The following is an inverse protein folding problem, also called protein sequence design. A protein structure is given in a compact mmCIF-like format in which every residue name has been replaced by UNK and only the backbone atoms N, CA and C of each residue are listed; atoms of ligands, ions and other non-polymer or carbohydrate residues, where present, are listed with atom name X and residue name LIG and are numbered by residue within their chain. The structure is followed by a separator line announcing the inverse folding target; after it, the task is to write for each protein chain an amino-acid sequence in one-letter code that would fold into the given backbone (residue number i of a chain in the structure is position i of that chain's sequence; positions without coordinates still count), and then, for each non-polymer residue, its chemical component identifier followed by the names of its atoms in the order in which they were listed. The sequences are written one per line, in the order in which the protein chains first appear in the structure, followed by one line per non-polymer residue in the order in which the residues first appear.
data_IF_445342369624
#
_entry.id   IF_445342369624
#
_cell.length_a   1.000
_cell.length_b   1.000
_cell.length_c   1.000
_cell.angle_alpha   90.00
_cell.angle_beta   90.00
_cell.angle_gamma   90.00
#
_symmetry.space_group_name_H-M   'P 1'
#
loop_
_entity.id
_entity.type
_entity.pdbx_description
1 polymer ?
#
# COMPACT_ATOMS: atom_id res chain seq x y z
N UNK A 1 19.50 -1.32 -3.96
CA UNK A 1 18.33 -1.56 -4.53
C UNK A 1 17.32 -1.33 -2.89
N UNK A 2 16.17 -0.92 -2.77
CA UNK A 2 15.38 -0.89 -1.78
C UNK A 2 15.21 -2.43 -1.16
N UNK A 3 15.17 -2.64 0.09
CA UNK A 3 14.32 -3.77 0.83
C UNK A 3 12.93 -3.89 0.77
N UNK A 4 12.51 -5.21 0.64
CA UNK A 4 10.55 -4.90 0.10
C UNK A 4 10.58 -6.55 0.59
N UNK A 5 8.88 -6.66 1.16
CA UNK A 5 8.56 -7.71 1.74
C UNK A 5 8.61 -8.41 -0.01
N UNK A 6 7.73 -10.18 0.40
CA UNK A 6 7.68 -11.01 -0.56
C UNK A 6 8.61 -11.77 -1.79
N UNK A 7 9.85 -11.81 -1.31
CA UNK A 7 11.07 -12.12 -1.15
C UNK A 7 11.12 -13.84 -0.92
N UNK A 8 10.03 -14.61 -1.02
CA UNK A 8 10.31 -15.70 -0.72
C UNK A 8 11.42 -16.73 -1.17
N UNK A 9 11.32 -16.70 -2.45
CA UNK A 9 12.57 -17.26 -3.53
C UNK A 9 13.42 -17.17 -2.99
N UNK A 10 13.87 -16.17 -2.33
CA UNK A 10 15.93 -15.66 -2.02
C UNK A 10 15.82 -16.69 -0.14
N UNK A 11 14.41 -15.90 0.33
CA UNK A 11 14.57 -16.82 1.75
C UNK A 11 14.61 -18.21 1.20
N UNK A 12 13.91 -18.75 0.24
CA UNK A 12 13.70 -20.29 0.55
C UNK A 12 15.64 -21.17 0.09
N UNK A 13 16.54 -20.02 -0.92
CA UNK A 13 17.33 -20.57 -1.16
C UNK A 13 18.05 -19.82 0.19
N UNK A 14 18.37 -18.88 0.88
CA UNK A 14 18.86 -18.73 1.72
C UNK A 14 18.86 -19.74 3.43
N UNK A 15 17.28 -20.03 3.11
CA UNK A 15 17.31 -20.86 4.80
C UNK A 15 17.56 -22.32 4.38
N UNK A 16 17.28 -22.89 2.82
CA UNK A 16 17.50 -23.96 2.33
C UNK A 16 15.76 -24.68 3.18
N UNK A 17 14.99 -24.03 2.61
CA UNK A 17 13.34 -24.52 2.84
C UNK A 17 12.91 -24.69 1.53
N UNK A 18 12.33 -25.29 1.35
CA UNK A 18 11.11 -25.23 0.14
C UNK A 18 10.16 -24.17 0.02
N UNK A 19 10.31 -23.94 -1.09
CA UNK A 19 9.01 -22.76 -1.18
C UNK A 19 7.46 -22.91 -0.38
N UNK A 20 6.78 -24.41 -0.77
CA UNK A 20 6.01 -24.54 -0.37
C UNK A 20 5.65 -24.67 0.83
N UNK A 21 6.51 -24.74 1.99
CA UNK A 21 7.00 -24.61 3.30
C UNK A 21 6.63 -23.70 4.05
N UNK A 22 7.08 -22.17 3.32
CA UNK A 22 6.56 -20.87 3.49
C UNK A 22 5.71 -20.57 3.92
N UNK A 23 5.88 -19.96 5.25
CA UNK A 23 4.31 -18.79 5.36
C UNK A 23 5.22 -17.38 5.36
N UNK A 24 4.31 -16.70 4.40
CA UNK A 24 4.76 -15.67 4.17
C UNK A 24 3.46 -14.39 4.81
N UNK A 25 4.43 -13.59 5.82
CA UNK A 25 3.73 -12.81 6.94
C UNK A 25 4.89 -11.57 6.15
N UNK A 26 5.56 -11.78 5.47
CA UNK A 26 6.12 -10.20 5.13
C UNK A 26 5.68 -9.25 4.16
N UNK A 27 4.11 -9.49 3.74
CA UNK A 27 3.75 -8.49 3.35
C UNK A 27 2.05 -8.12 3.77
N UNK A 28 1.90 -6.60 3.30
CA UNK A 28 0.62 -6.62 3.80
C UNK A 28 -0.24 -6.33 2.60
N UNK A 29 -0.34 -8.10 2.18
CA UNK A 29 -1.37 -8.19 1.56
C UNK A 29 -2.25 -9.02 2.26
N UNK A 30 -3.78 -8.77 1.45
CA UNK A 30 -4.78 -9.75 2.06
C UNK A 30 -4.43 -11.20 1.93
N UNK A 31 -4.61 -11.96 2.32
CA UNK A 31 -4.35 -13.73 1.99
C UNK A 31 -5.83 -14.11 1.78
N UNK A 32 -6.87 -13.42 1.69
CA UNK A 32 -8.16 -13.74 1.13
C UNK A 32 -8.35 -12.90 0.04
N UNK A 33 -7.67 -13.52 -1.03
CA UNK A 33 -7.98 -12.45 -2.67
C UNK A 33 -9.58 -12.74 -2.83
N UNK A 34 -9.78 -11.85 -3.36
CA UNK A 34 -11.24 -11.56 -5.05
C UNK A 34 -11.01 -12.91 -5.18
N UNK A 35 -12.03 -13.30 -5.79
CA UNK A 35 -12.34 -14.65 -6.59
C UNK A 35 -12.01 -14.74 -7.77
N UNK A 36 -11.02 -14.73 -8.65
CA UNK A 36 -10.46 -14.22 -9.98
C UNK A 36 -11.29 -15.46 -10.86
N UNK A 37 -12.24 -14.61 -11.83
CA UNK A 37 -13.43 -15.30 -12.29
C UNK A 37 -12.01 -15.72 -13.72
N UNK A 38 -12.63 -16.94 -14.80
CA UNK A 38 -11.69 -17.03 -16.30
C UNK A 38 -11.59 -15.63 -17.05
N UNK A 39 -10.47 -15.30 -17.59
CA UNK A 39 -10.10 -14.59 -18.17
C UNK A 39 -10.60 -14.60 -19.55
N UNK A 40 -11.54 -14.26 -20.36
CA UNK A 40 -11.62 -14.19 -21.88
C UNK A 40 -10.47 -14.18 -22.45
N UNK A 41 -10.83 -15.24 -23.56
CA UNK A 41 -9.37 -15.19 -24.19
C UNK A 41 -8.73 -14.01 -25.42
N UNK A 42 -10.03 -13.29 -25.64
CA UNK A 42 -9.73 -11.83 -26.35
C UNK A 42 -9.36 -10.99 -25.16
N UNK A 43 -9.15 -11.03 -23.87
CA UNK A 43 -8.90 -9.91 -22.56
C UNK A 43 -6.72 -9.95 -23.33
N UNK A 44 -6.60 -11.02 -23.84
CA UNK A 44 -5.37 -11.55 -23.77
C UNK A 44 -4.68 -11.41 -25.47
N UNK A 45 -5.88 -11.16 -26.33
CA UNK A 45 -5.41 -11.58 -27.61
C UNK A 45 -5.46 -9.51 -28.34
N UNK A 46 -6.11 -9.00 -27.93
CA UNK A 46 -6.51 -7.48 -27.90
C UNK A 46 -5.58 -6.46 -27.31
N UNK A 47 -5.58 -5.41 -27.83
CA UNK A 47 -5.02 -4.41 -26.86
C UNK A 47 -6.39 -3.68 -26.08
N UNK A 48 -6.16 -3.15 -25.00
CA UNK A 48 -6.99 -2.56 -23.84
C UNK A 48 -7.81 -1.18 -24.60
N UNK A 49 -8.93 -1.52 -24.76
CA UNK A 49 -9.87 -0.30 -24.85
C UNK A 49 -10.36 0.17 -23.68
N UNK A 50 -10.32 1.79 -23.55
CA UNK A 50 -10.52 1.91 -21.93
C UNK A 50 -12.39 2.10 -21.87
N UNK A 51 -13.11 2.37 -22.76
CA UNK A 51 -14.45 1.91 -22.57
C UNK A 51 -15.31 0.65 -22.34
N UNK A 52 -14.60 -0.36 -21.44
CA UNK A 52 -14.87 -1.37 -20.90
C UNK A 52 -15.37 -1.63 -19.81
N UNK A 53 -15.47 -0.31 -19.20
CA UNK A 53 -16.19 0.06 -17.52
C UNK A 53 -15.28 -0.60 -16.85
N UNK A 54 -13.90 -0.34 -16.86
CA UNK A 54 -13.29 -0.63 -15.56
C UNK A 54 -13.27 1.04 -14.93
N UNK A 55 -13.06 2.34 -15.58
CA UNK A 55 -13.11 3.64 -15.06
C UNK A 55 -14.10 3.93 -14.21
N UNK A 56 -15.15 3.43 -15.21
CA UNK A 56 -16.80 3.95 -14.46
C UNK A 56 -16.98 2.68 -12.61
N UNK A 57 -16.24 1.44 -13.06
CA UNK A 57 -16.26 0.93 -11.69
C UNK A 57 -15.31 1.32 -10.37
N UNK A 58 -14.16 1.97 -10.85
CA UNK A 58 -12.81 2.56 -10.27
C UNK A 58 -13.76 3.79 -8.88
N UNK A 59 -14.46 4.95 -10.09
CA UNK A 59 -14.82 6.12 -9.98
C UNK A 59 -15.81 5.79 -9.04
N UNK A 60 -17.18 4.82 -9.12
CA UNK A 60 -18.18 4.02 -8.42
C UNK A 60 -17.43 3.74 -6.89
N UNK A 61 -16.62 3.20 -6.95
CA UNK A 61 -15.72 2.44 -5.68
C UNK A 61 -14.97 3.79 -4.95
N UNK A 62 -14.08 4.28 -5.38
CA UNK A 62 -13.32 5.40 -5.21
C UNK A 62 -13.73 6.59 -4.56
N UNK A 63 -15.42 6.49 -4.94
CA UNK A 63 -16.35 7.85 -4.94
C UNK A 63 -15.38 9.02 -5.43
N UNK A 64 -15.49 9.11 -6.50
CA UNK A 64 -14.15 10.21 -6.98
C UNK A 64 -14.62 10.17 -8.96
N UNK A 65 -14.55 11.87 -9.42
CA UNK A 65 -15.20 11.86 -10.30
C UNK A 65 -14.17 11.40 -11.67
N UNK A 66 -12.56 11.26 -11.36
CA UNK A 66 -12.08 10.56 -12.05
C UNK A 66 -10.18 10.11 -11.48
N UNK A 67 -10.34 9.12 -12.39
CA UNK A 67 -9.26 7.82 -12.04
C UNK A 67 -8.38 7.78 -13.59
N UNK A 68 -7.31 7.86 -12.98
CA UNK A 68 -6.14 6.97 -14.35
C UNK A 68 -5.66 5.54 -13.55
N UNK A 69 -6.52 4.61 -14.65
CA UNK A 69 -5.97 3.06 -14.09
C UNK A 69 -4.51 3.34 -14.77
N UNK A 70 -3.61 2.52 -13.63
CA UNK A 70 -1.83 2.02 -14.30
C UNK A 70 -1.55 0.62 -13.84
N UNK A 71 -0.14 0.23 -13.98
CA UNK A 71 0.45 -0.64 -13.89
C UNK A 71 0.94 -0.65 -11.94
N UNK A 72 -0.33 -0.72 -11.24
CA UNK A 72 0.22 -0.31 -9.67
C UNK A 72 0.53 1.05 -9.38
N UNK A 73 0.17 1.25 -8.19
CA UNK A 73 0.61 2.76 -7.49
C UNK A 73 2.39 2.95 -7.95
N UNK A 74 3.27 2.12 -7.90
CA UNK A 74 4.26 2.36 -8.47
C UNK A 74 4.58 2.80 -9.09
N UNK A 75 3.44 2.75 -10.69
CA UNK A 75 3.89 3.94 -12.19
C UNK A 75 3.69 5.22 -11.40
N UNK A 76 2.74 5.54 -10.80
CA UNK A 76 2.62 6.89 -9.84
C UNK A 76 3.49 7.65 -9.28
N UNK A 77 3.73 6.51 -8.66
CA UNK A 77 5.36 7.10 -7.48
C UNK A 77 6.16 7.56 -8.67
N UNK A 78 7.03 6.55 -9.71
CA UNK A 78 7.59 6.93 -10.59
C UNK A 78 7.72 8.03 -11.33
N UNK A 79 6.21 8.36 -11.75
CA UNK A 79 6.26 9.35 -12.75
C UNK A 79 5.79 10.49 -12.48
N UNK A 80 5.55 10.70 -11.07
CA UNK A 80 4.57 11.98 -10.40
C UNK A 80 5.97 13.13 -10.51
N UNK A 81 7.39 12.38 -9.37
CA UNK A 81 8.06 13.63 -9.46
C UNK A 81 8.53 14.27 -10.84
N UNK A 82 8.67 13.83 -12.16
CA UNK A 82 8.82 14.46 -13.31
C UNK A 82 7.57 15.88 -13.80
N UNK A 83 6.47 15.92 -12.98
CA UNK A 83 5.52 16.75 -13.68
C UNK A 83 6.08 18.11 -13.19
N UNK A 84 6.90 18.10 -12.02
CA UNK A 84 6.81 18.87 -11.20
C UNK A 84 8.54 19.67 -11.66
N UNK A 85 9.19 21.15 -11.56
CA UNK A 85 9.99 21.53 -11.47
C UNK A 85 10.54 21.16 -10.38
N UNK A 86 12.10 20.88 -10.08
CA UNK A 86 12.36 21.10 -8.72
C UNK A 86 11.87 21.73 -7.49
N UNK A 87 11.66 20.76 -6.67
CA UNK A 87 10.53 21.29 -5.42
C UNK A 87 11.12 20.78 -4.33
N UNK A 88 10.98 21.32 -2.87
CA UNK A 88 11.21 20.86 -1.57
C UNK A 88 10.13 19.77 -1.11
N UNK A 89 10.30 19.02 -1.30
CA UNK A 89 9.62 17.57 -0.88
C UNK A 89 10.00 16.58 0.65
N UNK A 90 8.81 16.94 1.48
CA UNK A 90 8.83 16.38 2.61
C UNK A 90 7.96 14.81 2.42
N UNK A 91 8.51 13.79 2.90
CA UNK A 91 7.83 12.71 3.10
C UNK A 91 7.75 12.56 4.50
N UNK A 92 7.05 11.51 4.63
CA UNK A 92 6.43 11.32 6.14
C UNK A 92 7.68 9.45 5.78
N UNK A 93 8.26 9.73 7.13
CA UNK A 93 9.45 8.52 7.92
C UNK A 93 8.70 8.12 9.58
N UNK A 94 9.15 6.92 9.47
CA UNK A 94 9.16 5.74 8.75
C UNK A 94 8.26 5.30 7.67
N UNK A 95 8.06 5.43 6.50
CA UNK A 95 7.53 5.14 5.22
C UNK A 95 7.72 4.50 4.00
N UNK A 96 7.23 4.15 3.40
CA UNK A 96 7.30 3.61 2.17
C UNK A 96 8.77 3.83 1.09
N UNK A 97 9.72 3.34 1.36
CA UNK A 97 10.67 3.98 1.04
C UNK A 97 11.05 4.79 -0.68
N UNK A 98 10.09 3.94 -1.08
CA UNK A 98 9.87 4.35 -2.72
C UNK A 98 9.93 5.79 -2.83
N UNK A 99 8.63 6.18 -2.77
CA UNK A 99 8.07 7.71 -2.50
C UNK A 99 9.87 8.96 -2.66
N UNK A 100 10.24 8.62 -1.16
CA UNK A 100 11.59 9.34 -0.60
C UNK A 100 13.02 9.08 -2.39
N UNK A 101 12.86 7.80 -2.32
CA UNK A 101 13.83 7.28 -3.69
C UNK A 101 13.40 8.10 -5.24
N UNK A 102 12.08 7.83 -5.60
CA UNK A 102 11.17 8.45 -6.98
C UNK A 102 12.10 9.98 -6.79
N UNK A 103 11.50 10.84 -5.96
CA UNK A 103 11.45 12.21 -6.07
C UNK A 103 13.17 12.67 -5.38
N UNK A 104 13.95 11.87 -5.15
CA UNK A 104 15.35 11.96 -5.01
C UNK A 104 16.32 11.78 -6.17
N UNK A 105 15.44 10.63 -7.06
CA UNK A 105 15.94 10.42 -8.26
C UNK A 105 15.61 11.38 -9.50
N UNK A 106 14.18 12.07 -9.16
CA UNK A 106 13.95 13.00 -10.13
C UNK A 106 14.96 14.39 -9.59
N UNK A 107 15.72 14.61 -8.71
CA UNK A 107 16.56 15.72 -8.61
C UNK A 107 15.80 16.76 -7.83
N UNK A 108 14.75 16.24 -6.84
CA UNK A 108 14.09 17.02 -5.95
C UNK A 108 14.79 16.95 -4.73
N UNK A 109 14.42 18.21 -4.03
CA UNK A 109 15.48 18.22 -2.67
C UNK A 109 13.94 18.17 -1.52
N UNK A 110 14.77 16.23 -1.26
CA UNK A 110 13.62 15.56 -0.34
C UNK A 110 14.04 15.32 1.44
N UNK A 111 13.05 15.62 1.70
CA UNK A 111 13.19 15.09 3.38
C UNK A 111 12.22 14.47 3.73
N UNK A 112 12.87 13.42 4.62
CA UNK A 112 12.37 12.43 5.37
C UNK A 112 11.90 12.45 7.02
N UNK A 113 10.60 12.43 7.53
CA UNK A 113 10.67 13.12 8.81
C UNK A 113 9.03 12.37 9.15
N UNK A 114 9.06 12.33 10.73
CA UNK A 114 8.03 11.77 11.43
C UNK A 114 6.30 12.81 10.91
N UNK A 115 5.34 12.19 10.95
CA UNK A 115 4.18 13.17 10.16
C UNK A 115 4.14 14.50 11.25
N UNK A 116 4.06 14.60 12.12
CA UNK A 116 3.84 15.10 13.16
C UNK A 116 5.05 16.65 12.89
N UNK A 117 6.15 16.29 12.70
CA UNK A 117 7.10 17.25 12.25
C UNK A 117 6.60 17.83 10.68
N UNK A 118 6.38 17.10 10.02
CA UNK A 118 6.12 17.49 8.68
C UNK A 118 4.64 18.25 8.55
N UNK A 119 3.44 18.36 9.41
CA UNK A 119 2.41 18.87 9.22
C UNK A 119 2.77 20.02 10.33
N UNK A 120 3.43 20.04 11.17
CA UNK A 120 4.11 21.84 12.08
C UNK A 120 4.13 22.56 11.61
N UNK A 121 5.42 22.34 9.90
CA UNK A 121 5.52 23.66 9.41
C UNK A 121 5.34 23.35 7.56
N UNK A 122 3.96 23.59 7.14
CA UNK A 122 3.52 23.30 5.57
C UNK A 122 4.39 24.11 4.79
N UNK A 123 5.33 25.26 5.16
CA UNK A 123 5.31 26.51 4.46
C UNK A 123 6.73 25.77 4.06
N UNK A 124 7.41 24.95 4.97
CA UNK A 124 8.88 23.86 4.20
C UNK A 124 8.62 23.37 3.16
N UNK A 125 7.51 22.90 2.49
CA UNK A 125 6.83 22.05 1.75
C UNK A 125 6.31 22.90 0.33
N UNK A 126 7.14 21.88 -0.88
CA UNK A 126 6.45 22.71 -2.03
C UNK A 126 5.50 21.01 -2.83
N UNK A 127 6.00 20.53 -2.06
CA UNK A 127 5.01 18.53 -2.32
C UNK A 127 5.31 18.07 -0.68
N UNK A 128 4.02 17.71 0.11
CA UNK A 128 4.01 16.52 1.35
C UNK A 128 3.36 15.50 0.70
N UNK A 129 4.33 14.24 0.82
CA UNK A 129 4.17 12.83 0.73
C UNK A 129 3.57 12.33 1.52
N UNK A 130 2.35 11.46 1.93
CA UNK A 130 1.90 10.84 3.30
C UNK A 130 1.28 9.86 2.72
N UNK A 131 1.30 8.58 3.42
CA UNK A 131 0.98 7.63 3.69
C UNK A 131 -0.22 7.27 4.24
N UNK A 132 -1.51 6.65 3.72
CA UNK A 132 -2.45 6.77 4.69
C UNK A 132 -3.62 5.39 4.41
N UNK A 133 -3.41 4.81 5.54
CA UNK A 133 -2.56 4.52 6.56
C UNK A 133 -1.19 4.01 6.49
N UNK A 134 -0.38 4.41 7.11
CA UNK A 134 1.57 4.63 7.01
C UNK A 134 2.11 2.84 7.14
N UNK A 135 2.86 2.87 6.26
CA UNK A 135 3.30 1.56 6.33
C UNK A 135 5.02 2.32 6.18
N UNK A 136 5.45 1.71 7.73
CA UNK A 136 4.86 0.52 8.59
C UNK A 136 4.27 0.89 9.64
N UNK A 137 4.33 2.48 9.97
CA UNK A 137 3.82 3.18 11.33
C UNK A 137 2.29 2.78 11.26
N UNK A 138 1.09 2.78 10.74
CA UNK A 138 0.06 2.42 10.55
C UNK A 138 -0.69 4.02 10.95
N UNK A 139 0.01 5.08 11.09
CA UNK A 139 -0.36 6.02 11.11
C UNK A 139 -1.71 6.65 10.54
N UNK A 140 -2.70 7.37 10.74
CA UNK A 140 -3.74 7.94 10.06
C UNK A 140 -4.08 8.95 10.20
N UNK A 141 -4.33 10.08 9.42
CA UNK A 141 -4.64 11.61 9.21
C UNK A 141 -6.48 11.79 9.18
N UNK A 142 -6.91 12.11 9.83
CA UNK A 142 -8.36 12.75 9.71
C UNK A 142 -8.27 13.36 8.27
N UNK A 143 -9.84 13.57 7.40
CA UNK A 143 -9.55 14.13 6.62
C UNK A 143 -9.85 15.39 6.59
N UNK A 144 -9.95 15.83 7.44
CA UNK A 144 -10.04 17.38 7.62
C UNK A 144 -8.51 17.93 7.98
N UNK A 145 -8.11 17.00 8.61
CA UNK A 145 -6.38 17.48 8.66
C UNK A 145 -5.77 17.68 7.20
N UNK A 146 -5.81 16.40 6.02
CA UNK A 146 -5.42 16.04 4.99
C UNK A 146 -6.03 16.94 3.84
N UNK A 147 -7.32 17.47 3.74
CA UNK A 147 -8.31 18.77 3.01
C UNK A 147 -7.18 20.03 3.74
N UNK A 148 -7.21 20.32 4.96
CA UNK A 148 -6.37 22.01 5.24
C UNK A 148 -5.16 21.84 5.11
N UNK A 149 -4.32 20.46 5.15
CA UNK A 149 -2.91 20.62 4.64
C UNK A 149 -2.80 21.08 2.96
N UNK A 150 -3.76 20.37 2.45
CA UNK A 150 -3.81 20.53 1.02
C UNK A 150 -4.14 21.57 0.45
N UNK A 151 -5.20 22.44 1.21
CA UNK A 151 -5.92 23.92 0.73
C UNK A 151 -4.26 24.92 1.15
N UNK A 152 -4.21 24.48 2.24
CA UNK A 152 -2.32 25.59 2.72
C UNK A 152 -1.53 25.08 1.56
N UNK A 153 -1.13 24.08 1.28
CA UNK A 153 0.15 23.93 0.15
C UNK A 153 -0.72 24.67 -1.39
N UNK A 154 -1.97 24.15 -1.72
CA UNK A 154 -2.52 24.73 -2.62
C UNK A 154 -2.35 26.66 -3.15
N UNK A 155 -2.41 26.86 -1.81
CA UNK A 155 -2.22 28.54 -1.90
C UNK A 155 -0.86 29.00 -2.55
N UNK A 156 0.05 27.78 -3.17
CA UNK A 156 1.23 28.52 -3.23
C UNK A 156 1.72 27.61 -4.72
N UNK A 157 0.53 26.79 -5.33
CA UNK A 157 0.52 26.04 -6.15
C UNK A 157 1.30 24.50 -5.57
N UNK A 158 1.02 23.73 -4.22
CA UNK A 158 1.86 23.02 -4.16
C UNK A 158 0.95 22.14 -3.81
N UNK A 159 1.72 20.56 -3.70
CA UNK A 159 0.86 19.26 -3.92
C UNK A 159 1.01 18.97 -2.87
N UNK A 160 -0.82 17.98 -1.84
CA UNK A 160 -0.84 16.84 -0.97
C UNK A 160 -0.45 15.48 -2.12
N UNK A 161 0.60 14.83 -1.68
CA UNK A 161 0.04 13.23 -2.26
C UNK A 161 -0.07 12.09 -1.36
N UNK A 162 -1.16 11.60 -1.65
CA UNK A 162 -1.60 10.60 -0.52
C UNK A 162 -1.40 9.17 -0.82
N UNK A 163 -0.57 8.52 -0.54
CA UNK A 163 -0.64 7.16 -0.44
C UNK A 163 -1.69 6.47 0.07
N UNK A 164 -2.86 5.94 -0.60
CA UNK A 164 -3.69 5.43 -0.09
C UNK A 164 -3.62 4.01 -0.23
N UNK A 165 -2.79 2.96 -0.80
CA UNK A 165 -2.75 1.45 -0.89
C UNK A 165 -3.11 0.49 0.12
N UNK A 166 -3.52 1.47 1.74
CA UNK A 166 -4.12 0.45 2.80
C UNK A 166 -5.47 0.47 2.83
N UNK A 167 -6.04 1.57 2.06
CA UNK A 167 -7.49 2.48 2.40
C UNK A 167 -8.49 1.32 2.27
N UNK A 168 -8.69 0.66 1.49
CA UNK A 168 -9.66 -0.55 1.37
C UNK A 168 -10.48 -0.89 2.56
N UNK A 169 -9.53 -1.36 3.37
CA UNK A 169 -9.95 -1.79 4.31
C UNK A 169 -10.57 -0.95 5.59
N UNK A 170 -10.40 0.83 5.38
CA UNK A 170 -11.17 1.74 6.31
C UNK A 170 -11.67 2.82 4.77
N UNK A 171 -12.61 2.52 3.96
CA UNK A 171 -12.76 3.63 3.11
C UNK A 171 -13.18 4.74 3.25
N UNK A 172 -14.30 4.90 4.63
CA UNK A 172 -15.28 5.83 4.85
C UNK A 172 -13.62 6.80 5.16
N UNK A 173 -12.62 6.72 5.50
CA UNK A 173 -11.08 7.71 5.74
C UNK A 173 -10.52 8.43 4.75
N UNK A 174 -11.03 7.76 3.02
CA UNK A 174 -10.35 7.87 1.69
C UNK A 174 -10.96 9.61 1.32
N UNK A 175 -9.57 10.07 1.22
CA UNK A 175 -10.06 11.61 0.60
C UNK A 175 -10.20 11.83 -1.27
N UNK A 176 -10.33 10.33 -1.70
CA UNK A 176 -10.51 10.35 -2.87
C UNK A 176 -11.87 11.36 -3.61
N UNK A 177 -12.82 11.43 -3.09
CA UNK A 177 -14.10 11.95 -3.25
C UNK A 177 -13.64 13.51 -3.35
N UNK A 178 -12.79 14.08 -2.94
CA UNK A 178 -12.04 15.46 -2.89
C UNK A 178 -10.72 15.79 -4.37
N UNK A 179 -10.36 14.46 -4.58
CA UNK A 179 -9.50 14.76 -5.79
C UNK A 179 -9.42 15.10 -7.10
N UNK A 180 -10.26 15.62 -6.87
CA UNK A 180 -10.82 16.89 -8.38
C UNK A 180 -10.02 18.10 -7.71
N UNK A 181 -9.62 18.93 -6.53
CA UNK A 181 -9.43 19.59 -6.32
C UNK A 181 -7.68 19.63 -6.61
N UNK A 182 -7.14 20.94 -7.45
CA UNK A 182 -6.12 20.93 -8.13
C UNK A 182 -5.03 20.47 -6.84
N UNK A 183 -3.83 20.01 -7.16
CA UNK A 183 -2.73 19.45 -6.38
C UNK A 183 -3.13 18.87 -5.18
N UNK A 184 -4.31 17.96 -5.40
CA UNK A 184 -4.56 16.64 -4.37
C UNK A 184 -4.40 15.69 -4.99
N UNK A 185 -3.66 14.24 -4.95
CA UNK A 185 -2.90 13.48 -6.11
C UNK A 185 -3.33 12.68 -4.64
N UNK A 186 -4.36 11.26 -5.08
CA UNK A 186 -4.65 10.19 -4.14
C UNK A 186 -4.29 8.74 -4.89
N UNK A 187 -3.05 7.92 -4.10
CA UNK A 187 -2.63 6.92 -4.97
C UNK A 187 -3.53 5.73 -4.22
N UNK A 188 -4.94 4.81 -4.88
CA UNK A 188 -4.91 3.10 -4.70
C UNK A 188 -4.15 2.31 -5.69
N UNK A 189 -4.32 1.46 -4.49
CA UNK A 189 -3.57 0.31 -4.49
C UNK A 189 -4.82 -1.42 -4.88
N UNK A 190 -5.30 -2.17 -5.71
CA UNK A 190 -5.98 -3.34 -5.60
C UNK A 190 -4.88 -4.36 -4.78
N UNK A 191 -3.82 -4.34 -5.05
CA UNK A 191 -3.02 -5.30 -4.94
C UNK A 191 -2.94 -5.79 -3.13
N UNK A 192 -3.62 -5.15 -2.71
CA UNK A 192 -3.53 -5.01 -0.88
C UNK A 192 -4.39 -5.50 -0.40
N UNK A 193 -5.66 -4.60 -0.18
CA UNK A 193 -7.02 -5.57 0.31
C UNK A 193 -7.41 -6.58 -0.96
N UNK A 194 -7.64 -6.50 -2.13
CA UNK A 194 -8.54 -7.67 -2.96
C UNK A 194 -7.71 -8.66 -3.14
N UNK A 195 -5.89 -8.79 -2.73
CA UNK A 195 -5.47 -10.03 -2.58
C UNK A 195 -4.09 -9.72 -3.92
N UNK A 196 -4.98 -9.39 -5.08
CA UNK A 196 -4.44 -9.26 -5.82
C UNK A 196 -3.04 -8.48 -6.66
N UNK A 197 -1.96 -8.98 -6.17
CA UNK A 197 -0.44 -8.36 -6.20
C UNK A 197 -0.06 -8.42 -7.35
N UNK A 198 -0.12 -9.91 -7.60
CA UNK A 198 0.38 -10.18 -9.03
C UNK A 198 -0.56 -9.63 -10.24
N UNK A 199 -2.18 -8.75 -10.05
CA UNK A 199 -2.37 -8.34 -11.38
C UNK A 199 -2.19 -6.50 -11.56
N UNK A 200 -0.74 -6.31 -11.32
CA UNK A 200 -0.15 -5.25 -11.23
C UNK A 200 -0.75 -3.69 -11.63
N UNK A 201 -2.38 -3.91 -10.71
CA UNK A 201 -2.58 -2.27 -11.19
C UNK A 201 -3.28 -1.66 -9.81
N UNK A 202 -3.16 -0.39 -10.32
CA UNK A 202 -3.64 0.76 -9.07
C UNK A 202 -4.11 2.34 -9.72
N UNK A 203 -4.78 2.71 -9.17
CA UNK A 203 -5.16 4.26 -9.80
C UNK A 203 -4.59 5.18 -9.17
N UNK A 204 -4.66 6.44 -9.80
CA UNK A 204 -4.11 7.83 -9.43
C UNK A 204 -5.91 8.41 -9.35
N UNK A 205 -6.02 8.99 -8.36
CA UNK A 205 -7.23 10.06 -8.49
C UNK A 205 -6.82 11.47 -8.09
N UNK A 206 -6.93 12.30 -9.18
CA UNK A 206 -6.57 14.03 -9.01
C UNK A 206 -6.95 14.63 -9.78
N UNK A 207 -6.93 15.79 -10.35
CA UNK A 207 -7.74 16.88 -11.12
C UNK A 207 -7.25 16.21 -12.38
N UNK A 208 -8.65 16.46 -13.66
CA UNK A 208 -8.68 16.10 -14.64
C UNK A 208 -6.97 16.54 -15.70
N UNK A 209 -6.63 17.75 -14.92
CA UNK A 209 -5.11 17.94 -15.99
C UNK A 209 -3.87 17.42 -15.60
N UNK A 210 -3.98 16.90 -14.57
CA UNK A 210 -2.85 15.96 -13.45
C UNK A 210 -3.14 14.94 -14.12
N UNK A 211 -4.14 14.60 -14.78
CA UNK A 211 -4.13 12.78 -15.11
C UNK A 211 -3.97 12.77 -16.42
N UNK A 212 -4.67 14.17 -17.29
CA UNK A 212 -3.76 14.00 -18.71
C UNK A 212 -2.39 14.26 -18.68
N UNK A 213 -1.69 14.79 -17.83
CA UNK A 213 -0.37 15.26 -17.83
C UNK A 213 0.52 13.56 -17.54
N UNK A 214 0.12 12.90 -16.32
CA UNK A 214 0.48 11.63 -16.36
C UNK A 214 -0.03 10.65 -17.58
N UNK A 215 -0.58 10.62 -17.91
CA UNK A 215 -1.52 10.03 -19.59
C UNK A 215 -0.20 10.40 -20.12
N UNK A 216 0.12 10.97 -20.71
CA UNK A 216 0.88 11.66 -21.44
C UNK A 216 2.14 11.10 -21.64
N UNK A 217 2.46 11.36 -19.92
CA UNK A 217 3.79 10.70 -19.80
C UNK A 217 4.36 9.44 -19.57
N UNK A 218 2.85 8.51 -19.03
CA UNK A 218 2.95 6.99 -19.18
C UNK A 218 3.08 6.10 -20.53
N UNK A 219 2.10 7.07 -21.54
CA UNK A 219 1.98 6.50 -22.83
C UNK A 219 0.52 5.69 -23.08
N UNK A 220 -0.01 4.77 -23.80
CA UNK A 220 -0.85 4.18 -23.96
C UNK A 220 -1.00 3.07 -23.06
N UNK A 221 -2.27 2.15 -23.27
CA UNK A 221 -1.94 0.62 -22.18
C UNK A 221 -1.45 0.64 -21.06
N UNK A 222 -1.77 1.73 -20.15
CA UNK A 222 -1.25 1.35 -18.61
C UNK A 222 -1.39 -0.09 -18.13
N UNK A 223 -2.44 -0.22 -18.13
CA UNK A 223 -3.16 -1.40 -17.83
C UNK A 223 -3.19 -2.88 -18.69
N UNK A 224 -2.80 -3.81 -18.34
CA UNK A 224 -2.99 -5.05 -19.36
C UNK A 224 -4.06 -5.12 -19.60
N UNK A 225 -5.24 -5.93 -20.79
CA UNK A 225 -6.42 -6.56 -20.87
C UNK A 225 -7.25 -7.54 -19.46
N UNK A 226 -6.36 -8.24 -19.23
CA UNK A 226 -6.51 -9.09 -18.29
C UNK A 226 -6.74 -8.71 -16.87
N UNK A 227 -5.64 -7.94 -16.73
CA UNK A 227 -6.36 -6.84 -15.19
C UNK A 227 -7.38 -6.27 -15.16
N UNK A 228 -7.35 -5.43 -16.59
CA UNK A 228 -8.68 -4.37 -16.44
C UNK A 228 -9.74 -5.45 -16.32
N UNK A 229 -10.47 -6.65 -17.03
CA UNK A 229 -11.06 -7.54 -17.10
C UNK A 229 -11.30 -8.15 -15.62
N UNK A 230 -10.90 -8.15 -15.10
CA UNK A 230 -10.35 -8.61 -13.12
C UNK A 230 -11.03 -7.57 -12.70
N UNK A 231 -10.25 -6.31 -12.70
CA UNK A 231 -10.33 -5.21 -11.78
C UNK A 231 -11.87 -4.55 -11.64
N UNK A 232 -12.52 -4.71 -13.33
CA UNK A 232 -13.64 -4.33 -13.52
C UNK A 232 -14.56 -5.25 -12.87
N UNK A 233 -14.86 -6.37 -12.54
CA UNK A 233 -15.22 -7.18 -11.55
C UNK A 233 -14.87 -6.98 -10.04
N UNK A 234 -13.47 -7.01 -9.94
CA UNK A 234 -13.69 -6.75 -8.70
C UNK A 234 -13.90 -5.38 -7.48
N UNK A 235 -14.27 -4.48 -8.38
CA UNK A 235 -14.27 -3.54 -8.01
C UNK A 235 -16.00 -3.03 -8.07
N UNK A 236 -16.46 -3.52 -8.52
CA UNK A 236 -17.46 -3.40 -8.70
C UNK A 236 -18.86 -4.70 -7.93
N UNK A 237 -18.18 -5.47 -7.68
CA UNK A 237 -18.19 -6.48 -6.03
C UNK A 237 -18.23 -6.30 -4.24
N UNK A 238 -19.48 -5.40 -4.64
CA UNK A 238 -19.77 -4.91 -3.20
C UNK A 238 -20.19 -5.73 -1.79
N UNK A 239 -20.44 -6.85 -2.29
CA UNK A 239 -20.91 -7.88 -1.24
C UNK A 239 -19.07 -8.69 -0.69
N UNK A 240 -18.76 -8.61 -1.53
CA UNK A 240 -17.24 -9.06 -1.34
C UNK A 240 -16.63 -8.41 -0.43
N UNK A 241 -16.35 -7.17 -0.96
CA UNK A 241 -15.80 -6.10 -0.80
C UNK A 241 -16.31 -6.02 1.25
N UNK A 242 -17.61 -5.63 1.47
CA UNK A 242 -18.33 -5.92 3.03
C UNK A 242 -17.67 -7.12 3.99
N UNK A 243 -17.61 -8.12 3.15
CA UNK A 243 -17.11 -9.49 3.53
C UNK A 243 -15.99 -9.38 4.56
N UNK A 244 -15.55 -9.27 3.35
CA UNK A 244 -13.70 -8.96 3.39
C UNK A 244 -13.22 -8.01 4.29
N UNK A 245 -13.93 -7.45 4.54
CA UNK A 245 -13.45 -5.92 5.64
C UNK A 245 -14.29 -6.08 7.44
N UNK A 246 -15.35 -7.39 7.32
CA UNK A 246 -15.79 -7.97 8.13
C UNK A 246 -14.04 -8.75 8.47
N UNK A 247 -14.43 -9.79 7.88
CA UNK A 247 -13.09 -11.23 8.11
C UNK A 247 -11.82 -10.15 8.33
N UNK A 248 -11.34 -9.27 7.88
CA UNK A 248 -9.47 -8.93 7.86
C UNK A 248 -9.87 -8.01 9.42
N UNK A 249 -10.88 -7.43 9.43
CA UNK A 249 -10.78 -6.60 11.10
C UNK A 249 -10.76 -7.75 12.24
N UNK A 250 -11.32 -8.96 12.11
CA UNK A 250 -11.18 -10.11 12.78
C UNK A 250 -10.27 -10.48 12.77
N UNK A 251 -9.46 -10.83 11.75
CA UNK A 251 -8.06 -11.53 11.54
C UNK A 251 -6.85 -10.59 12.19
N UNK A 252 -6.91 -9.65 11.79
CA UNK A 252 -6.33 -8.45 12.40
C UNK A 252 -6.57 -8.43 13.71
N UNK A 253 -7.31 -8.54 14.54
CA UNK A 253 -7.79 -8.21 15.87
C UNK A 253 -6.98 -9.85 16.34
N UNK A 254 -7.10 -10.79 16.08
CA UNK A 254 -6.28 -12.22 16.63
C UNK A 254 -5.04 -11.89 16.39
N UNK A 255 -4.45 -11.39 15.65
CA UNK A 255 -2.97 -11.94 15.06
C UNK A 255 -2.82 -10.39 16.26
N UNK A 256 -3.06 -9.56 16.22
CA UNK A 256 -2.82 -8.60 17.11
C UNK A 256 -3.01 -8.92 19.23
N UNK A 257 -3.70 -9.70 18.99
CA UNK A 257 -3.89 -10.78 20.24
C UNK A 257 -2.58 -11.48 20.45
N UNK A 258 -2.66 -12.64 19.46
CA UNK A 258 -1.20 -13.52 19.32
C UNK A 258 -0.27 -13.29 19.82
N UNK A 259 0.04 -12.02 18.50
CA UNK A 259 1.08 -11.29 19.40
C UNK A 259 1.79 -11.07 20.69
N UNK A 260 0.55 -10.30 20.94
CA UNK A 260 0.52 -9.26 22.30
C UNK A 260 0.58 -10.63 23.63
N UNK A 261 0.40 -11.45 23.42
CA UNK A 261 0.56 -12.85 24.13
C UNK A 261 1.98 -13.08 24.52
N UNK A 262 2.57 -13.28 23.11
CA UNK A 262 4.11 -13.41 23.13
C UNK A 262 5.13 -12.18 23.73
N UNK A 263 4.24 -11.62 24.00
CA UNK A 263 5.30 -9.85 24.60
C UNK A 263 5.35 -8.80 22.95
N UNK A 264 5.19 -9.26 21.87
CA UNK A 264 5.19 -8.63 20.60
C UNK A 264 3.51 -7.67 20.96
N UNK A 265 3.59 -6.68 21.53
CA UNK A 265 2.70 -5.87 21.76
C UNK A 265 3.03 -4.92 20.70
N UNK A 266 1.56 -5.08 19.71
CA UNK A 266 1.91 -4.44 18.32
C UNK A 266 1.82 -2.62 18.86
N UNK A 267 2.56 -1.65 18.33
CA UNK A 267 3.19 -0.12 17.74
C UNK A 267 2.08 0.48 17.86
N UNK A 268 1.32 -0.23 16.17
CA UNK A 268 1.45 -0.11 15.38
C UNK A 268 0.70 -1.07 13.90
N UNK A 269 -0.24 -0.02 13.41
CA UNK A 269 -0.68 -1.13 12.53
C UNK A 269 -1.84 -0.96 11.58
N UNK A 270 -2.34 -1.51 10.46
CA UNK A 270 -4.07 -1.67 10.17
C UNK A 270 -4.42 -2.65 9.56
N UNK A 271 -5.38 -3.10 8.93
CA UNK A 271 -6.46 -4.09 8.28
C UNK A 271 -5.74 -5.20 8.22
N UNK A 272 -4.32 -5.14 7.20
CA UNK A 272 -3.43 -5.55 6.71
C UNK A 272 -2.32 -6.46 7.47
N UNK A 273 -2.19 -5.46 8.16
CA UNK A 273 -0.88 -6.35 9.30
C UNK A 273 -0.51 -5.42 10.37
N UNK A 274 0.50 -6.17 11.66
CA UNK A 274 0.66 -5.56 12.68
C UNK A 274 2.29 -4.92 12.32
N UNK A 275 2.63 -4.11 13.14
CA UNK A 275 3.59 -3.44 13.08
C UNK A 275 4.12 -3.53 14.97
N UNK A 276 5.54 -4.08 15.11
CA UNK A 276 6.04 -4.30 16.64
C UNK A 276 7.48 -3.21 16.39
N UNK A 277 7.79 -2.63 17.33
CA UNK A 277 9.11 -1.99 17.36
C UNK A 277 9.24 -2.82 18.66
N UNK A 278 10.57 -3.60 18.79
CA UNK A 278 11.70 -4.43 19.68
C UNK A 278 12.80 -4.33 19.05
N UNK A 279 14.20 -4.11 20.19
CA UNK A 279 15.22 -4.42 19.80
C UNK A 279 16.23 -5.60 19.27
N UNK A 280 15.53 -6.81 20.10
CA UNK A 280 15.73 -8.04 19.40
C UNK A 280 15.07 -8.02 18.02
N UNK A 281 14.57 -7.07 17.22
CA UNK A 281 13.62 -7.68 15.91
C UNK A 281 14.38 -8.88 14.99
N UNK A 282 15.50 -7.82 14.76
CA UNK A 282 16.94 -8.98 13.96
C UNK A 282 16.95 -9.99 14.45
N UNK A 283 16.92 -10.61 15.31
CA UNK A 283 17.30 -11.77 16.33
C UNK A 283 16.00 -12.88 15.75
N UNK A 284 14.82 -12.31 16.37
CA UNK A 284 13.24 -12.89 15.80
C UNK A 284 13.19 -12.77 14.53
N UNK A 285 13.35 -12.38 13.61
CA UNK A 285 13.08 -12.61 12.34
C UNK A 285 14.10 -13.63 11.74
N UNK A 286 15.20 -13.70 12.21
CA UNK A 286 15.93 -15.38 11.72
C UNK A 286 15.62 -16.36 12.18
N UNK A 287 15.13 -16.50 13.77
CA UNK A 287 14.76 -17.35 14.35
C UNK A 287 13.08 -17.69 13.53
N UNK A 288 11.90 -17.09 13.16
CA UNK A 288 11.06 -17.21 12.17
C UNK A 288 11.47 -17.99 11.08
N UNK A 289 12.49 -17.36 10.52
CA UNK A 289 12.93 -17.87 9.13
C UNK A 289 13.00 -19.06 8.68
N UNK A 290 14.24 -19.03 9.96
CA UNK A 290 14.60 -20.34 10.10
C UNK A 290 13.82 -21.67 9.98
N UNK A 291 12.64 -21.18 10.81
CA UNK A 291 11.01 -22.39 10.95
C UNK A 291 10.09 -22.08 9.58
N UNK A 292 10.75 -21.15 8.73
CA UNK A 292 9.49 -21.56 7.19
C UNK A 292 8.85 -20.00 7.50
N UNK A 293 8.83 -19.40 8.41
CA UNK A 293 7.86 -18.09 8.55
C UNK A 293 8.44 -16.63 8.14
N UNK A 294 8.11 -16.11 7.25
CA UNK A 294 9.14 -14.78 6.47
C UNK A 294 7.82 -13.87 7.21
N UNK A 295 9.11 -12.95 8.03
CA UNK A 295 8.05 -11.68 8.44
C UNK A 295 8.84 -10.49 7.73
N UNK A 296 8.31 -9.02 7.68
CA UNK A 296 9.15 -7.91 7.27
C UNK A 296 10.23 -7.23 8.88
N UNK A 297 11.30 -7.00 8.67
CA UNK A 297 11.85 -6.29 8.94
C UNK A 297 12.30 -5.18 8.67
N UNK A 298 12.44 -4.19 9.34
CA UNK A 298 12.88 -2.78 9.69
C UNK A 298 13.91 -2.32 10.79
N UNK A 299 15.06 -1.76 10.31
CA UNK A 299 16.11 -1.35 10.88
C UNK A 299 16.43 -0.39 11.93
N UNK A 300 15.57 0.71 11.22
CA UNK A 300 15.74 1.95 12.06
C UNK A 300 13.97 2.33 11.84
N UNK A 301 13.18 2.66 12.62
CA UNK A 301 13.29 1.69 13.91
C UNK A 301 13.74 0.55 13.99
N UNK A 302 14.02 -0.55 14.73
CA UNK A 302 14.47 -1.73 15.03
C UNK A 302 12.52 -2.17 15.41
N UNK A 303 12.18 -2.92 14.10
CA UNK A 303 10.96 -3.61 14.69
C UNK A 303 10.37 -4.75 13.11
N UNK A 304 8.99 -5.24 13.59
CA UNK A 304 9.28 -6.49 12.90
C UNK A 304 7.32 -6.17 12.29
N UNK A 305 7.01 -6.35 10.92
CA UNK A 305 5.69 -6.14 10.52
C UNK A 305 5.67 -7.66 9.79
N UNK A 306 4.08 -7.75 10.22
CA UNK A 306 3.97 -9.15 10.83
C UNK A 306 2.51 -9.29 9.14
N UNK A 307 2.48 -9.33 8.63
CA UNK A 307 0.95 -9.40 7.78
C UNK A 307 -0.03 -10.68 8.44
N UNK A 308 -1.01 -10.80 7.32
CA UNK A 308 -2.09 -11.62 7.99
C UNK A 308 -2.09 -13.26 7.73
N UNK A 309 -2.02 -13.93 9.22
CA UNK A 309 -2.28 -15.44 8.29
C UNK A 309 -3.10 -15.86 7.81
N UNK A 310 -3.22 -16.98 6.82
CA UNK A 310 -4.55 -17.36 5.91
C UNK A 310 -5.39 -18.27 6.84
N UNK A 311 -5.23 -18.99 7.66
CA UNK A 311 -6.41 -19.74 8.30
C UNK A 311 -5.43 -20.08 9.72
N UNK A 312 -5.87 -20.93 10.24
CA UNK A 312 -6.15 -21.56 11.83
C UNK A 312 -4.40 -22.27 11.76
N UNK A 313 -3.96 -22.63 10.92
CA UNK A 313 -2.89 -23.58 10.88
C UNK A 313 -1.75 -22.71 10.84
N UNK A 314 -2.06 -21.51 10.16
CA UNK A 314 -0.53 -20.11 9.94
C UNK A 314 -0.62 -20.00 11.31
N UNK A 315 -2.09 -19.42 12.29
CA UNK A 315 -1.56 -18.74 13.69
C UNK A 315 -1.18 -19.86 14.60
N UNK A 316 -1.58 -21.44 14.61
CA UNK A 316 -1.08 -21.90 15.25
C UNK A 316 0.40 -22.41 15.33
N UNK A 317 0.91 -22.47 13.94
CA UNK A 317 2.20 -22.28 13.14
C UNK A 317 3.02 -20.90 13.96
N UNK A 318 2.22 -19.98 13.69
CA UNK A 318 3.23 -18.45 14.48
C UNK A 318 3.26 -18.67 16.12
N UNK A 319 2.12 -19.38 16.53
CA UNK A 319 2.15 -19.11 17.92
C UNK A 319 3.48 -20.14 18.78
N UNK A 320 3.40 -21.46 17.90
CA UNK A 320 4.44 -22.32 18.59
C UNK A 320 5.70 -21.58 18.01
N UNK A 321 5.90 -20.99 16.94
CA UNK A 321 6.90 -20.51 16.71
C UNK A 321 7.69 -19.50 17.74
N UNK A 322 6.95 -18.46 18.42
CA UNK A 322 7.03 -17.50 19.06
C UNK A 322 7.41 -17.97 20.27
N UNK A 323 6.46 -19.24 20.71
CA UNK A 323 6.57 -19.18 22.26
C UNK A 323 8.02 -20.06 22.28
N UNK A 324 8.65 -20.79 21.37
CA UNK A 324 10.04 -21.59 21.06
C UNK A 324 11.23 -20.37 21.26
N UNK A 325 10.97 -18.94 20.61
CA UNK A 325 12.07 -18.16 20.21
C UNK A 325 12.21 -17.09 21.70
N UNK A 326 10.98 -17.08 22.14
CA UNK A 326 10.48 -15.50 23.24
C UNK A 326 11.05 -16.71 24.63
N UNK A 327 11.37 -16.71 25.35
CA UNK A 327 11.26 -17.55 26.67
C UNK A 327 10.55 -16.56 27.88
#
# INVERSE_FOLDING_TARGET
MLEHGGRLRRAAREYGIELEQWLDLSTGISPFGWPVPDVPASAWRRLPEEDDGLIEAACAYYETSSVLPMAGSQAAIQALPSLRPTSRVGVIAPGYAEHAHAWQRAGHQVTSQAADVLLGDLSSWDVLVLIHPNNPGGERFDVETLLRTHDELATRGGWLVVDEAFMDVTPQHSVCRYADREGLIVLRSVGKFFGLAGARAGFVCASAELLHALREQLGPWTLTGPSRYVLQHALADRAWQAQARTRLSQVSGRLAALLSAHGWQPTAGCGLFQWCRRDDASHVHRALAQRGILTRLFETPASLRFGLPPDDAAFERLDQALSEIVP
#
